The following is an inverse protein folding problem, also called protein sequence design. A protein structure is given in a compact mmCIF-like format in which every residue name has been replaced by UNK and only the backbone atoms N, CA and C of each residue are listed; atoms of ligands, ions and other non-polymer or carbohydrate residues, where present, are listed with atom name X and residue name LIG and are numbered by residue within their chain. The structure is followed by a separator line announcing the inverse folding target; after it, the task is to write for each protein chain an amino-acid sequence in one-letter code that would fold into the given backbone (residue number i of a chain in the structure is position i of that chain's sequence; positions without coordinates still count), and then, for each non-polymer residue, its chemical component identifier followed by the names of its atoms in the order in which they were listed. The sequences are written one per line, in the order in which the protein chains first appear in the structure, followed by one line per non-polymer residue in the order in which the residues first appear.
data_IF_713692313137
#
_entry.id   IF_713692313137
#
_cell.length_a   1.000
_cell.length_b   1.000
_cell.length_c   1.000
_cell.angle_alpha   90.00
_cell.angle_beta   90.00
_cell.angle_gamma   90.00
#
_symmetry.space_group_name_H-M   'P 1'
#
loop_
_entity.id
_entity.type
_entity.pdbx_description
1 polymer ?
#
# COMPACT_ATOMS: atom_id res chain seq x y z
N UNK A 1 13.02 -36.98 44.67
CA UNK A 1 12.90 -35.75 44.66
C UNK A 1 11.60 -35.70 42.87
N UNK A 2 9.94 -35.89 43.39
CA UNK A 2 8.96 -36.17 42.53
C UNK A 2 8.03 -34.48 42.68
N UNK A 3 9.12 -33.62 41.66
CA UNK A 3 7.93 -32.45 41.00
C UNK A 3 6.68 -32.54 40.49
N UNK A 4 5.70 -32.34 41.68
CA UNK A 4 4.40 -32.25 41.51
C UNK A 4 3.92 -31.08 40.27
N UNK A 5 3.68 -31.04 39.16
CA UNK A 5 2.99 -30.30 38.88
C UNK A 5 1.69 -30.10 38.69
N UNK A 6 1.03 -29.42 39.06
CA UNK A 6 -0.61 -28.74 39.03
C UNK A 6 -0.96 -28.18 37.66
N UNK A 7 -1.95 -28.95 37.39
CA UNK A 7 -1.96 -28.50 36.02
C UNK A 7 -3.05 -27.36 36.27
N UNK A 8 -2.95 -26.24 35.59
CA UNK A 8 -3.11 -24.97 36.03
C UNK A 8 -4.23 -25.23 34.96
N UNK A 9 -5.69 -24.88 35.42
CA UNK A 9 -7.02 -24.75 34.15
C UNK A 9 -6.94 -23.89 33.44
N UNK A 10 -6.37 -23.74 32.26
CA UNK A 10 -6.24 -22.60 31.53
C UNK A 10 -8.07 -22.21 31.06
N UNK A 11 -8.02 -20.58 31.69
CA UNK A 11 -9.31 -20.04 31.25
C UNK A 11 -9.44 -19.95 30.27
N UNK A 12 -10.69 -20.12 29.84
CA UNK A 12 -11.06 -20.35 28.12
C UNK A 12 -10.81 -18.42 27.93
N UNK A 13 -10.54 -18.14 26.76
CA UNK A 13 -10.22 -16.66 26.29
C UNK A 13 -12.05 -15.88 26.44
N UNK A 14 -12.13 -15.30 27.16
CA UNK A 14 -13.51 -14.50 26.96
C UNK A 14 -13.45 -13.69 25.72
N UNK A 15 -12.79 -13.33 24.79
CA UNK A 15 -13.01 -12.28 23.70
C UNK A 15 -13.97 -13.04 22.46
N UNK A 16 -14.03 -14.64 22.09
CA UNK A 16 -14.96 -14.77 21.19
C UNK A 16 -16.88 -14.83 21.68
N UNK A 17 -16.54 -14.68 23.09
CA UNK A 17 -18.20 -14.83 24.05
C UNK A 17 -18.58 -13.17 24.02
N UNK A 18 -18.17 -12.43 23.34
CA UNK A 18 -18.17 -11.10 23.54
C UNK A 18 -19.04 -10.74 22.68
N UNK A 19 -20.20 -9.89 22.27
CA UNK A 19 -21.24 -9.49 21.32
C UNK A 19 -20.38 -8.96 20.40
N UNK A 20 -20.24 -8.97 19.11
CA UNK A 20 -19.86 -9.52 17.59
C UNK A 20 -19.71 -7.47 17.78
N UNK A 21 -20.26 -6.82 18.27
CA UNK A 21 -20.11 -5.09 18.30
C UNK A 21 -19.03 -4.55 19.01
N UNK A 22 -19.02 -5.47 20.11
CA UNK A 22 -17.82 -4.88 21.14
C UNK A 22 -16.13 -5.55 20.39
N UNK A 23 -16.22 -6.59 19.91
CA UNK A 23 -15.41 -7.19 19.24
C UNK A 23 -14.90 -6.23 18.31
N UNK A 24 -15.51 -5.57 17.39
CA UNK A 24 -15.41 -4.87 16.13
C UNK A 24 -14.94 -3.91 16.85
N UNK A 25 -15.68 -3.01 17.87
CA UNK A 25 -14.66 -1.61 18.35
C UNK A 25 -13.23 -2.21 18.85
N UNK A 26 -13.19 -3.06 19.66
CA UNK A 26 -11.73 -4.19 20.32
C UNK A 26 -10.76 -3.99 18.75
N UNK A 27 -11.26 -4.74 17.61
CA UNK A 27 -10.58 -4.78 16.32
C UNK A 27 -9.99 -3.57 15.58
N UNK A 28 -11.14 -2.46 15.62
CA UNK A 28 -10.49 -0.85 15.60
C UNK A 28 -9.48 -0.49 16.71
N UNK A 29 -9.73 -0.71 17.42
CA UNK A 29 -8.81 -0.39 18.43
C UNK A 29 -6.95 -0.67 18.59
N UNK A 30 -7.12 -1.65 18.45
CA UNK A 30 -5.82 -2.85 17.83
C UNK A 30 -5.39 -2.71 16.24
N UNK A 31 -6.19 -2.23 15.05
CA UNK A 31 -5.73 -2.35 13.89
C UNK A 31 -5.56 -1.36 13.00
N UNK A 32 -6.77 -0.09 13.88
CA UNK A 32 -6.65 1.11 13.22
C UNK A 32 -5.79 2.26 14.20
N UNK A 33 -4.73 2.18 14.24
CA UNK A 33 -4.20 3.42 14.83
C UNK A 33 -4.91 4.71 13.99
N UNK A 34 -4.54 5.88 15.37
CA UNK A 34 -4.32 7.27 14.20
C UNK A 34 -3.19 7.65 13.50
N UNK A 35 -3.39 7.51 12.20
CA UNK A 35 -2.52 8.27 11.25
C UNK A 35 -2.32 6.70 10.41
N UNK A 36 -1.25 7.33 8.77
CA UNK A 36 -0.81 6.37 7.89
C UNK A 36 -0.24 5.08 8.17
N UNK A 37 -0.59 3.59 8.08
CA UNK A 37 0.34 2.87 8.08
C UNK A 37 1.21 2.78 6.93
N UNK A 38 2.47 2.80 7.27
CA UNK A 38 3.31 2.58 6.22
C UNK A 38 3.99 1.25 6.09
N UNK A 39 3.70 0.73 4.94
CA UNK A 39 4.60 -0.79 4.67
C UNK A 39 5.60 -0.04 3.62
N UNK A 40 6.61 -1.21 4.22
CA UNK A 40 7.73 -1.03 3.37
C UNK A 40 8.10 -2.62 3.10
N UNK A 41 9.02 -3.57 2.53
CA UNK A 41 9.51 -4.40 2.43
C UNK A 41 10.03 -5.06 3.34
N UNK A 42 10.40 -4.43 4.86
CA UNK A 42 10.69 -4.62 6.12
C UNK A 42 9.87 -5.03 6.76
N UNK A 43 8.84 -4.32 7.07
CA UNK A 43 7.30 -4.55 7.59
C UNK A 43 6.40 -5.30 6.90
N UNK A 44 6.22 -5.83 6.02
CA UNK A 44 5.12 -6.46 5.64
C UNK A 44 4.41 -7.74 6.11
N UNK A 45 3.85 -7.42 7.46
CA UNK A 45 3.88 -8.58 7.91
C UNK A 45 2.54 -8.45 8.34
N UNK A 46 1.27 -9.38 8.28
CA UNK A 46 0.05 -8.88 8.74
C UNK A 46 0.03 -8.49 9.76
N UNK A 47 -0.94 -7.69 10.57
CA UNK A 47 -1.10 -7.28 12.03
C UNK A 47 -0.88 -8.90 12.92
N UNK A 48 -0.50 -8.91 13.68
CA UNK A 48 0.04 -9.86 14.77
C UNK A 48 -1.48 -10.67 14.93
N UNK A 49 -3.03 -9.45 15.28
CA UNK A 49 -4.62 -9.77 15.49
C UNK A 49 -4.55 -10.97 14.21
N UNK A 50 -4.58 -10.79 12.77
CA UNK A 50 -4.42 -11.16 11.56
C UNK A 50 -4.12 -12.50 11.30
N UNK A 51 -3.40 -12.83 12.16
CA UNK A 51 -2.45 -14.23 12.46
C UNK A 51 -2.78 -15.16 13.68
N UNK A 52 -3.94 -14.67 14.40
CA UNK A 52 -3.91 -15.34 15.95
C UNK A 52 -5.42 -16.91 15.51
N UNK A 53 -6.15 -16.44 14.95
CA UNK A 53 -7.07 -17.48 14.77
C UNK A 53 -7.96 -17.29 13.95
N UNK A 54 -8.87 -18.06 12.75
CA UNK A 54 -9.52 -17.88 11.90
C UNK A 54 -10.31 -17.09 12.19
N UNK A 55 -11.47 -17.04 13.26
CA UNK A 55 -12.40 -16.27 13.27
C UNK A 55 -12.17 -14.76 13.41
N UNK A 56 -11.17 -14.00 13.99
CA UNK A 56 -10.24 -13.09 14.47
C UNK A 56 -10.30 -12.53 13.16
N UNK A 57 -9.38 -13.44 12.28
CA UNK A 57 -8.94 -13.09 11.11
C UNK A 57 -10.35 -12.67 10.28
N UNK A 58 -11.41 -13.75 10.30
CA UNK A 58 -12.48 -13.46 9.48
C UNK A 58 -13.25 -11.92 9.70
N UNK A 59 -13.26 -11.80 10.75
CA UNK A 59 -14.24 -10.57 11.53
C UNK A 59 -13.07 -9.15 11.33
N UNK A 60 -11.86 -9.09 11.87
CA UNK A 60 -10.89 -8.38 11.87
C UNK A 60 -10.47 -7.83 10.94
N UNK A 61 -10.14 -8.31 9.22
CA UNK A 61 -9.50 -8.08 8.42
C UNK A 61 -10.33 -7.19 7.35
N UNK A 62 -11.79 -7.41 7.48
CA UNK A 62 -12.25 -6.09 6.68
C UNK A 62 -11.96 -4.80 6.98
N UNK A 63 -12.61 -4.90 8.77
CA UNK A 63 -12.04 -3.45 9.35
C UNK A 63 -10.54 -2.82 9.04
N UNK A 64 -9.43 -4.10 9.22
CA UNK A 64 -8.10 -3.03 8.72
C UNK A 64 -7.72 -3.02 7.63
N UNK A 65 -8.47 -3.25 6.69
CA UNK A 65 -8.21 -2.96 5.04
C UNK A 65 -9.03 -1.90 4.40
N UNK A 66 -10.15 -2.08 5.41
CA UNK A 66 -11.42 -0.42 4.44
C UNK A 66 -10.92 0.39 5.85
N UNK A 67 -10.69 0.66 7.00
CA UNK A 67 -10.54 1.88 8.41
C UNK A 67 -9.16 2.11 8.59
N UNK A 68 -8.22 1.07 7.85
CA UNK A 68 -6.62 1.85 7.95
C UNK A 68 -6.57 2.42 6.98
N UNK A 69 -5.57 3.74 7.10
CA UNK A 69 -4.60 4.27 5.65
C UNK A 69 -3.58 3.55 5.73
N UNK A 70 -3.67 3.17 4.75
CA UNK A 70 -2.71 2.33 4.16
C UNK A 70 -1.52 3.63 3.06
N UNK A 71 -0.33 3.29 3.50
CA UNK A 71 1.02 3.80 2.60
C UNK A 71 1.86 3.12 2.33
N UNK A 72 2.27 3.35 0.86
CA UNK A 72 3.78 2.28 0.56
C UNK A 72 4.69 3.13 0.38
N UNK A 73 5.65 2.87 0.68
CA UNK A 73 7.12 3.27 0.53
C UNK A 73 8.13 2.64 -0.64
N UNK A 74 7.82 3.22 -1.78
CA UNK A 74 8.81 2.82 -2.95
C UNK A 74 9.91 2.93 -3.07
N UNK A 75 11.08 1.71 -3.12
CA UNK A 75 12.24 2.63 -3.41
C UNK A 75 12.34 2.21 -4.67
N UNK A 76 12.94 2.88 -5.38
CA UNK A 76 13.16 3.20 -6.92
C UNK A 76 12.35 2.95 -8.02
N UNK A 77 11.28 3.49 -7.52
CA UNK A 77 9.93 3.29 -7.91
C UNK A 77 9.31 1.75 -7.83
N UNK A 78 10.18 0.69 -7.54
CA UNK A 78 9.73 -0.77 -7.82
C UNK A 78 8.20 -0.85 -6.80
N UNK A 79 7.63 -1.67 -7.45
CA UNK A 79 5.45 -1.49 -7.25
C UNK A 79 5.48 -3.35 -6.33
N UNK A 80 6.57 -3.70 -6.04
CA UNK A 80 6.14 -5.09 -5.73
C UNK A 80 5.37 -5.36 -4.55
N UNK A 81 5.83 -4.52 -3.64
CA UNK A 81 5.50 -4.36 -2.25
C UNK A 81 3.97 -4.18 -1.96
N UNK A 82 3.50 -3.11 -3.06
CA UNK A 82 2.29 -2.58 -3.29
C UNK A 82 1.62 -3.40 -3.85
N UNK A 83 2.02 -3.92 -5.09
CA UNK A 83 1.46 -5.17 -5.57
C UNK A 83 0.94 -6.44 -4.81
N UNK A 84 2.04 -6.91 -3.91
CA UNK A 84 2.08 -8.03 -2.79
C UNK A 84 0.98 -7.85 -1.77
N UNK A 85 1.17 -6.53 -1.56
CA UNK A 85 -0.17 -6.45 -0.65
C UNK A 85 -1.66 -6.45 -1.37
N UNK A 86 -1.37 -6.11 -2.52
CA UNK A 86 -3.06 -5.95 -3.31
C UNK A 86 -3.44 -7.43 -3.72
N UNK A 87 -2.29 -8.36 -3.90
CA UNK A 87 -2.84 -9.52 -4.10
C UNK A 87 -4.16 -10.36 -2.96
N UNK A 88 -3.41 -10.23 -2.01
CA UNK A 88 -4.07 -10.22 -0.16
C UNK A 88 -5.42 -9.09 -0.34
N UNK A 89 -5.36 -8.19 -1.48
CA UNK A 89 -6.85 -7.51 -0.84
C UNK A 89 -7.65 -7.72 -1.69
N UNK A 90 -8.74 -7.86 -1.26
CA UNK A 90 -10.71 -7.59 -1.90
C UNK A 90 -10.20 -6.25 -2.51
N UNK A 91 -11.02 -6.59 -4.24
CA UNK A 91 -11.02 -5.55 -5.00
C UNK A 91 -12.08 -3.91 -4.71
N UNK A 92 -12.58 -4.33 -3.30
CA UNK A 92 -13.41 -3.31 -3.02
C UNK A 92 -13.21 -2.08 -1.97
N UNK A 93 -11.76 -2.58 -1.93
CA UNK A 93 -10.83 -1.93 -0.33
C UNK A 93 -10.21 -0.98 -0.86
N UNK A 94 -10.52 0.75 -0.62
CA UNK A 94 -10.09 1.89 -0.73
C UNK A 94 -8.59 2.45 -1.16
N UNK A 95 -8.16 2.98 -2.08
CA UNK A 95 -6.86 3.29 -2.72
C UNK A 95 -5.84 3.04 -1.29
N UNK A 96 -4.62 2.16 -1.53
CA UNK A 96 -3.11 2.39 -1.18
C UNK A 96 -2.41 3.60 -1.46
N UNK A 97 -1.89 4.59 -0.71
CA UNK A 97 -1.32 5.65 -0.92
C UNK A 97 0.30 4.71 -1.52
N UNK A 98 1.24 5.93 -2.42
CA UNK A 98 2.80 5.70 -2.70
C UNK A 98 3.16 6.98 -1.69
N UNK A 99 4.64 6.36 -1.46
CA UNK A 99 5.66 7.40 -1.30
C UNK A 99 7.00 6.89 -2.01
N UNK A 100 7.50 8.06 -1.83
CA UNK A 100 8.86 7.75 -2.66
C UNK A 100 10.24 7.64 -2.11
N UNK A 101 10.68 6.38 -2.41
CA UNK A 101 12.37 6.67 -1.87
C UNK A 101 13.54 7.64 -1.90
N UNK A 102 14.21 7.96 -1.57
CA UNK A 102 15.42 8.71 -2.05
C UNK A 102 15.31 8.51 -3.68
N UNK A 103 15.86 9.10 -4.36
CA UNK A 103 16.68 9.15 -5.99
C UNK A 103 16.00 8.12 -6.41
N UNK A 104 14.87 7.89 -6.62
CA UNK A 104 14.31 6.94 -7.51
C UNK A 104 14.69 6.68 -8.95
N UNK A 105 15.36 6.14 -9.82
CA UNK A 105 15.90 6.19 -11.08
C UNK A 105 15.65 5.30 -12.06
N UNK A 106 15.03 4.18 -11.24
CA UNK A 106 14.78 3.33 -12.54
C UNK A 106 13.78 3.16 -13.16
N UNK A 107 14.17 3.25 -14.97
CA UNK A 107 13.00 3.63 -15.71
C UNK A 107 12.41 2.01 -15.94
N UNK A 108 12.97 0.81 -15.18
CA UNK A 108 12.35 -0.53 -16.15
C UNK A 108 10.98 -0.46 -14.71
N UNK A 109 11.63 -0.30 -13.41
CA UNK A 109 10.47 0.21 -12.45
C UNK A 109 9.54 1.14 -12.32
N UNK A 110 9.66 2.18 -13.01
CA UNK A 110 9.19 3.23 -13.13
C UNK A 110 7.86 2.86 -14.24
N UNK A 111 8.21 2.05 -15.32
CA UNK A 111 7.49 1.73 -16.31
C UNK A 111 6.35 0.47 -15.64
N UNK A 112 7.46 -0.68 -14.67
CA UNK A 112 6.41 -1.43 -13.47
C UNK A 112 5.08 -1.02 -12.70
N UNK A 113 5.84 0.24 -12.30
CA UNK A 113 4.54 1.66 -11.86
C UNK A 113 2.92 1.65 -12.46
N UNK A 114 3.86 2.07 -13.43
CA UNK A 114 2.28 3.32 -14.33
C UNK A 114 1.60 1.80 -15.36
N UNK A 115 2.26 0.69 -15.42
CA UNK A 115 1.28 -0.10 -16.13
C UNK A 115 0.58 -0.60 -14.53
N UNK A 116 1.10 -1.09 -13.68
CA UNK A 116 0.02 -1.21 -12.01
C UNK A 116 -0.70 0.00 -11.97
N UNK A 117 -0.53 0.79 -12.02
CA UNK A 117 -1.73 2.19 -12.56
C UNK A 117 -3.10 1.68 -13.50
N UNK A 118 -2.26 2.05 -14.31
CA UNK A 118 -3.19 1.69 -15.96
C UNK A 118 -3.90 0.31 -15.64
N UNK A 119 -3.26 -0.73 -14.94
CA UNK A 119 -4.29 -2.10 -14.83
C UNK A 119 -4.88 -2.03 -13.36
N UNK A 120 -5.15 -0.85 -12.87
CA UNK A 120 -5.86 -0.33 -11.22
C UNK A 120 -5.56 -1.23 -10.35
N UNK A 121 -3.79 -1.97 -10.55
CA UNK A 121 -3.73 -2.64 -9.36
C UNK A 121 -3.11 -1.39 -8.04
N UNK A 122 -2.90 -0.29 -8.84
CA UNK A 122 -2.34 0.47 -8.02
C UNK A 122 -2.92 1.79 -8.04
N UNK A 123 -3.61 2.48 -7.07
CA UNK A 123 -4.01 4.05 -6.91
C UNK A 123 -3.43 5.15 -7.46
N UNK A 124 -3.61 5.63 -8.36
CA UNK A 124 -2.94 6.67 -9.09
C UNK A 124 -2.53 8.41 -7.54
N UNK A 125 -1.34 8.35 -7.92
CA UNK A 125 -0.72 9.24 -7.18
C UNK A 125 -1.66 10.69 -7.09
N UNK A 126 -1.65 10.98 -6.07
CA UNK A 126 -2.70 12.78 -6.15
C UNK A 126 -1.69 13.63 -6.66
N UNK A 127 -1.70 14.83 -6.72
CA UNK A 127 -1.11 16.41 -6.39
C UNK A 127 -0.53 15.92 -4.64
N UNK A 128 0.74 16.41 -4.24
CA UNK A 128 1.22 16.87 -3.27
C UNK A 128 0.99 18.42 -3.19
N UNK A 129 -0.70 18.55 -3.11
CA UNK A 129 -0.51 20.54 -2.71
C UNK A 129 -0.23 20.10 -1.09
N UNK A 130 -0.56 19.24 -0.22
CA UNK A 130 -0.93 19.26 1.60
C UNK A 130 0.47 19.20 2.26
N UNK A 131 1.44 17.84 1.36
CA UNK A 131 2.78 17.56 2.06
C UNK A 131 3.71 18.62 2.04
N UNK A 132 3.91 19.56 3.52
CA UNK A 132 4.88 20.50 3.41
C UNK A 132 6.21 19.77 3.87
N UNK A 133 6.42 18.25 4.53
CA UNK A 133 7.37 17.43 4.92
C UNK A 133 7.91 16.78 3.40
N UNK A 134 7.57 17.08 2.06
CA UNK A 134 8.62 16.33 1.22
C UNK A 134 9.39 16.90 0.53
N UNK A 135 10.15 16.99 0.74
CA UNK A 135 11.80 18.12 -0.27
C UNK A 135 12.35 17.71 -0.88
N UNK A 136 13.18 18.46 -1.50
CA UNK A 136 13.97 17.88 -2.73
C UNK A 136 13.78 16.93 -3.95
N UNK A 137 14.45 15.90 -4.66
CA UNK A 137 14.21 14.82 -5.23
C UNK A 137 13.49 14.13 -4.94
N UNK A 138 13.20 13.76 -4.05
CA UNK A 138 11.62 12.87 -3.40
C UNK A 138 10.84 14.06 -4.20
N UNK A 139 10.17 15.04 -4.17
CA UNK A 139 9.48 16.02 -4.58
C UNK A 139 9.07 16.15 -6.14
N UNK A 140 10.33 16.24 -6.90
CA UNK A 140 10.48 15.82 -7.93
C UNK A 140 10.16 14.33 -8.74
N UNK A 141 10.77 13.34 -8.11
CA UNK A 141 10.05 12.08 -8.41
C UNK A 141 8.28 11.87 -8.52
N UNK A 142 8.17 12.40 -6.97
CA UNK A 142 6.85 12.37 -7.21
C UNK A 142 5.94 12.75 -7.96
N UNK A 143 6.31 14.23 -8.52
CA UNK A 143 5.24 14.99 -9.37
C UNK A 143 5.68 14.41 -10.65
N UNK A 144 6.57 13.66 -10.98
CA UNK A 144 7.11 13.35 -12.51
C UNK A 144 6.36 12.04 -12.22
N UNK A 145 6.18 11.10 -11.47
CA UNK A 145 4.91 10.00 -11.45
C UNK A 145 3.71 10.45 -11.26
N UNK A 146 3.28 11.63 -10.76
CA UNK A 146 1.98 11.75 -10.86
C UNK A 146 1.21 12.74 -11.79
N UNK A 147 2.06 12.80 -12.16
CA UNK A 147 1.97 13.51 -14.43
C UNK A 147 1.95 12.53 -14.80
N UNK A 148 3.12 11.73 -15.02
CA UNK A 148 2.70 10.29 -16.01
C UNK A 148 1.41 9.63 -15.51
N UNK A 149 1.25 9.03 -14.27
CA UNK A 149 -0.22 8.69 -13.83
C UNK A 149 -1.36 9.40 -14.37
N UNK A 150 -1.31 10.57 -14.40
CA UNK A 150 -2.42 11.55 -15.20
C UNK A 150 -2.36 11.01 -16.40
N UNK A 151 -1.63 11.37 -17.40
CA UNK A 151 -1.84 11.46 -18.71
C UNK A 151 -1.86 9.74 -18.69
N UNK A 152 -1.43 8.43 -18.57
CA UNK A 152 -2.13 7.02 -18.79
C UNK A 152 -3.75 7.34 -18.26
N UNK A 153 -3.85 7.80 -17.04
CA UNK A 153 -5.46 7.80 -17.20
C UNK A 153 -6.00 8.78 -18.04
N UNK A 154 -5.78 9.83 -18.49
CA UNK A 154 -6.26 10.56 -19.77
C UNK A 154 -6.34 9.82 -21.05
N UNK A 155 -5.02 8.43 -21.29
CA UNK A 155 -5.27 8.12 -22.26
C UNK A 155 -6.31 6.77 -22.29
N UNK A 156 -6.21 5.70 -21.26
CA UNK A 156 -6.98 5.04 -20.95
C UNK A 156 -8.69 5.53 -20.89
N UNK A 157 -8.95 6.65 -20.44
CA UNK A 157 -10.34 7.59 -20.50
C UNK A 157 -10.47 7.30 -22.26
N UNK A 158 -9.87 7.74 -22.99
CA UNK A 158 -9.58 8.14 -24.26
C UNK A 158 -9.62 6.37 -25.09
N UNK A 159 -9.92 5.35 -24.32
CA UNK A 159 -9.54 3.97 -25.16
C UNK A 159 -8.16 3.68 -25.79
N UNK A 160 -7.47 4.32 -24.82
CA UNK A 160 -5.71 3.83 -25.39
C UNK A 160 -5.61 2.39 -24.71
N UNK A 161 -4.67 1.81 -25.67
CA UNK A 161 -3.98 0.80 -25.10
C UNK A 161 -2.55 0.70 -23.93
N UNK A 162 -2.19 -0.17 -23.25
CA UNK A 162 -1.01 -0.47 -22.90
C UNK A 162 0.47 0.12 -24.03
N UNK A 163 0.02 0.28 -24.76
CA UNK A 163 1.24 0.10 -25.91
C UNK A 163 1.38 2.15 -26.32
N UNK A 164 0.23 2.47 -26.23
CA UNK A 164 0.23 4.10 -26.24
C UNK A 164 0.40 4.55 -25.61
N UNK A 165 0.58 3.85 -24.08
CA UNK A 165 1.01 4.32 -22.87
C UNK A 165 2.68 4.45 -22.83
N UNK A 166 3.01 2.92 -23.04
CA UNK A 166 4.76 3.04 -23.45
C UNK A 166 4.92 3.70 -24.39
N UNK A 167 4.21 4.64 -25.57
CA UNK A 167 4.68 5.19 -26.60
C UNK A 167 5.05 6.82 -25.93
N UNK A 168 3.82 7.29 -25.05
CA UNK A 168 3.56 8.79 -24.46
C UNK A 168 5.17 8.35 -23.18
N UNK A 169 4.97 7.15 -22.54
CA UNK A 169 6.32 7.52 -21.43
C UNK A 169 7.35 7.27 -21.99
N UNK A 170 7.66 7.16 -23.42
CA UNK A 170 9.01 6.99 -23.97
C UNK A 170 9.76 8.56 -24.08
N UNK A 171 8.65 9.36 -24.89
CA UNK A 171 8.74 10.75 -25.12
C UNK A 171 8.88 11.09 -23.67
N UNK A 172 8.20 10.91 -22.51
CA UNK A 172 7.69 11.38 -21.21
C UNK A 172 9.55 11.45 -20.49
N UNK A 173 9.81 10.37 -20.86
CA UNK A 173 11.37 9.70 -20.22
C UNK A 173 12.57 10.88 -20.52
N UNK A 174 12.96 11.25 -21.96
CA UNK A 174 13.69 12.09 -22.18
C UNK A 174 13.28 13.39 -22.20
N UNK A 175 11.89 13.76 -21.94
CA UNK A 175 11.64 15.80 -21.00
C UNK A 175 11.89 15.18 -19.74
N UNK A 176 12.29 14.29 -19.26
CA UNK A 176 12.40 14.64 -17.94
C UNK A 176 13.65 13.71 -17.10
N UNK A 177 14.41 13.51 -18.34
CA UNK A 177 15.69 13.18 -17.65
C UNK A 177 16.57 14.54 -17.29
N UNK A 178 16.44 15.35 -17.43
CA UNK A 178 17.26 16.59 -16.64
C UNK A 178 16.85 16.79 -14.78
N UNK A 179 15.58 16.35 -15.10
CA UNK A 179 15.08 15.97 -13.57
C UNK A 179 15.12 14.95 -12.82
N UNK A 180 15.32 14.10 -13.67
CA UNK A 180 15.48 12.52 -12.84
C UNK A 180 16.79 12.18 -13.78
N UNK A 181 17.79 11.52 -13.67
CA UNK A 181 18.43 10.80 -14.40
C UNK A 181 18.16 9.00 -14.33
N UNK A 182 17.58 8.82 -15.60
CA UNK A 182 17.01 7.42 -15.64
C UNK A 182 18.40 6.17 -15.50
N UNK A 183 18.05 4.98 -14.84
CA UNK A 183 19.15 4.10 -15.20
C UNK A 183 18.21 2.93 -15.40
#
# INVERSE_FOLDING_TARGET
MTTSTTPTTQKPCALPELPAELRNRIHRYTLCQEGILRITKGNFQHPSLLRTCQQIRNEASGIFYQESEISFRLHDFNPDVALSFNKHRPSHWGPARVDFGKNPTSWTNFLSLMRAVFEDEVVAMGTIDDDKTIQGTRKTAWNVAAAAAHMISKLEDAGGSWNDAVEVLGHYKVATEPLIHWT
#
